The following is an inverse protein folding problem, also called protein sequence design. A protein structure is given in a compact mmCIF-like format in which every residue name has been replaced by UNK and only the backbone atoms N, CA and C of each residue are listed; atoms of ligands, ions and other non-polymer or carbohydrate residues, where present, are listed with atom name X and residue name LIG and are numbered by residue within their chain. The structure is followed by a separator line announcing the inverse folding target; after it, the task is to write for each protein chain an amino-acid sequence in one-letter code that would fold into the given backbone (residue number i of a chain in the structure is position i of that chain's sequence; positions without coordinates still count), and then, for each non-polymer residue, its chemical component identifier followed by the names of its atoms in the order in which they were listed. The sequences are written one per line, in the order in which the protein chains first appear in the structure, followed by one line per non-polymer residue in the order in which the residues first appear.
data_IF_957545427698
#
_entry.id   IF_957545427698
#
_cell.length_a   1.000
_cell.length_b   1.000
_cell.length_c   1.000
_cell.angle_alpha   90.00
_cell.angle_beta   90.00
_cell.angle_gamma   90.00
#
_symmetry.space_group_name_H-M   'P 1'
#
loop_
_entity.id
_entity.type
_entity.pdbx_description
1 polymer ?
#
# COMPACT_ATOMS: atom_id res chain seq x y z
N UNK A 1 52.25 64.57 26.53
CA UNK A 1 51.25 63.85 25.23
C UNK A 1 50.31 63.35 25.25
N UNK A 2 48.85 64.39 25.44
CA UNK A 2 47.71 64.13 25.84
C UNK A 2 46.86 62.92 25.10
N UNK A 3 46.51 61.84 25.07
CA UNK A 3 45.44 60.90 24.33
C UNK A 3 44.32 61.74 24.36
N UNK A 4 43.74 62.98 23.48
CA UNK A 4 42.85 62.88 23.59
C UNK A 4 41.25 62.20 22.81
N UNK A 5 40.64 63.03 23.83
CA UNK A 5 38.97 62.23 23.50
C UNK A 5 38.93 61.53 22.18
N UNK A 6 39.26 62.37 20.85
CA UNK A 6 39.38 62.05 19.28
C UNK A 6 39.64 60.54 19.26
N UNK A 7 40.46 59.59 20.17
CA UNK A 7 41.69 58.78 19.98
C UNK A 7 40.36 57.50 20.24
N UNK A 8 39.82 57.89 21.20
CA UNK A 8 38.36 56.55 21.86
C UNK A 8 37.33 56.89 21.33
N UNK A 9 37.06 57.96 20.50
CA UNK A 9 35.69 58.01 19.59
C UNK A 9 35.93 57.31 18.17
N UNK A 10 37.04 57.83 17.64
CA UNK A 10 37.87 56.84 16.66
C UNK A 10 37.73 55.30 16.39
N UNK A 11 38.24 54.70 17.87
CA UNK A 11 38.47 53.22 17.79
C UNK A 11 36.65 52.93 17.76
N UNK A 12 35.88 53.98 18.78
CA UNK A 12 34.24 53.46 18.99
C UNK A 12 33.98 53.50 17.67
N UNK A 13 34.09 54.27 16.66
CA UNK A 13 33.04 54.22 15.34
C UNK A 13 34.23 52.87 14.62
N UNK A 14 35.41 52.38 14.32
CA UNK A 14 35.76 51.60 13.75
C UNK A 14 35.24 49.97 14.30
N UNK A 15 35.04 50.05 15.98
CA UNK A 15 34.54 48.72 16.55
C UNK A 15 32.82 48.75 16.33
N UNK A 16 32.03 49.83 15.71
CA UNK A 16 30.75 50.14 15.68
C UNK A 16 30.67 49.81 13.74
N UNK A 17 31.55 50.27 12.91
CA UNK A 17 31.50 49.55 11.76
C UNK A 17 32.33 48.40 11.15
N UNK A 18 32.78 47.85 12.20
CA UNK A 18 33.47 46.66 12.16
C UNK A 18 32.13 45.42 12.40
N UNK A 19 31.15 45.68 13.08
CA UNK A 19 30.09 44.65 13.32
C UNK A 19 29.29 44.20 12.61
N UNK A 20 29.50 45.11 11.10
CA UNK A 20 29.01 44.38 10.19
C UNK A 20 29.30 43.26 9.26
N UNK A 21 28.81 41.81 10.07
CA UNK A 21 28.97 40.78 9.90
C UNK A 21 28.21 40.49 8.68
N UNK A 22 29.07 40.59 7.10
CA UNK A 22 28.56 40.26 6.08
C UNK A 22 27.90 38.65 5.94
N UNK A 23 26.92 38.79 5.50
CA UNK A 23 26.02 37.37 5.66
C UNK A 23 26.90 36.30 5.05
N UNK A 24 27.67 35.34 5.86
CA UNK A 24 27.40 33.53 4.51
C UNK A 24 26.39 33.43 3.89
N UNK A 25 26.78 33.73 2.16
CA UNK A 25 25.93 33.32 1.19
C UNK A 25 25.93 32.21 1.13
N UNK A 26 25.68 30.83 0.92
CA UNK A 26 25.43 29.78 0.31
C UNK A 26 24.52 28.70 -0.59
N UNK A 27 24.76 27.96 -0.95
CA UNK A 27 23.94 26.82 -2.04
C UNK A 27 23.28 25.55 -1.44
N UNK A 28 22.21 25.26 -1.07
CA UNK A 28 21.62 24.39 -0.95
C UNK A 28 21.92 22.77 -1.88
N UNK A 29 22.72 22.01 -1.65
CA UNK A 29 22.69 20.59 -2.66
C UNK A 29 22.33 19.51 -1.67
N UNK A 30 21.51 18.42 -3.02
CA UNK A 30 21.14 17.47 -2.94
C UNK A 30 20.97 16.77 -4.05
N UNK A 31 20.66 15.21 -3.82
CA UNK A 31 20.19 14.51 -5.63
C UNK A 31 19.38 15.05 -6.13
N UNK A 32 19.74 15.17 -7.62
CA UNK A 32 18.99 15.60 -8.77
C UNK A 32 18.10 14.85 -9.01
N UNK A 33 18.33 13.31 -9.26
CA UNK A 33 17.44 12.21 -8.86
C UNK A 33 16.85 11.60 -8.08
N UNK A 34 15.51 10.74 -8.53
CA UNK A 34 14.60 10.82 -7.31
C UNK A 34 14.95 9.43 -6.63
N UNK A 35 15.21 10.04 -5.06
CA UNK A 35 15.34 8.57 -4.46
C UNK A 35 14.06 7.43 -4.12
N UNK A 36 14.50 6.51 -4.60
CA UNK A 36 13.42 5.29 -4.66
C UNK A 36 13.73 4.49 -3.14
N UNK A 37 13.13 4.39 -2.29
CA UNK A 37 13.04 3.65 -1.29
C UNK A 37 12.16 1.77 -1.08
N UNK A 38 12.57 1.08 -0.60
CA UNK A 38 11.29 0.27 0.02
C UNK A 38 10.80 0.37 1.00
N UNK A 39 9.41 0.22 1.34
CA UNK A 39 8.42 0.56 2.06
C UNK A 39 8.73 -0.52 3.49
N UNK A 40 8.88 0.50 4.05
CA UNK A 40 10.25 -0.12 6.11
C UNK A 40 11.05 -0.08 6.09
N UNK A 41 11.89 0.16 4.93
CA UNK A 41 13.24 1.13 5.01
C UNK A 41 13.54 2.17 5.83
N UNK A 42 14.65 2.45 6.64
CA UNK A 42 15.10 3.98 6.66
C UNK A 42 15.89 4.42 5.54
N UNK A 43 15.59 6.20 5.10
CA UNK A 43 15.78 7.22 4.02
C UNK A 43 16.54 8.02 4.65
N UNK A 44 17.90 8.66 3.75
CA UNK A 44 18.42 9.63 4.69
C UNK A 44 18.29 10.43 2.61
N UNK A 45 17.15 11.83 3.36
CA UNK A 45 17.39 12.63 2.48
C UNK A 45 18.56 13.75 2.78
N UNK A 46 19.49 13.45 1.37
CA UNK A 46 21.09 14.47 1.57
C UNK A 46 20.77 15.83 0.87
N UNK A 47 21.22 16.53 2.02
CA UNK A 47 21.62 18.14 1.97
C UNK A 47 22.22 18.68 2.86
N UNK A 48 22.66 19.62 1.84
CA UNK A 48 24.15 19.95 2.37
C UNK A 48 24.34 21.71 1.89
N UNK A 49 25.15 22.40 2.73
CA UNK A 49 25.46 23.60 2.34
C UNK A 49 26.91 23.58 1.31
N UNK A 50 26.70 24.96 0.51
CA UNK A 50 28.07 24.97 -0.25
C UNK A 50 28.66 26.39 -0.22
N UNK A 51 29.48 27.01 0.55
CA UNK A 51 30.87 26.55 0.76
C UNK A 51 29.79 25.70 2.35
N UNK A 52 31.49 24.31 2.88
CA UNK A 52 30.48 24.12 4.17
C UNK A 52 31.13 24.77 5.11
N UNK A 53 29.89 25.53 5.98
CA UNK A 53 29.76 26.10 6.90
C UNK A 53 29.14 25.59 7.50
N UNK A 54 28.68 25.90 8.56
CA UNK A 54 28.33 25.80 10.15
C UNK A 54 26.70 25.73 10.15
N UNK A 55 25.55 25.12 10.11
CA UNK A 55 24.48 25.51 10.20
C UNK A 55 23.72 24.75 11.15
N UNK A 56 24.93 24.90 12.88
CA UNK A 56 24.11 24.77 14.13
C UNK A 56 23.07 26.09 14.22
N UNK A 57 23.61 27.35 13.88
CA UNK A 57 22.93 28.65 14.25
C UNK A 57 21.85 28.97 12.97
N UNK A 58 21.75 28.32 11.63
CA UNK A 58 20.42 27.90 11.01
C UNK A 58 19.01 27.63 11.73
N UNK A 59 18.28 28.25 10.72
CA UNK A 59 17.51 27.18 10.65
C UNK A 59 16.93 26.45 9.93
N UNK A 60 17.16 25.02 10.03
CA UNK A 60 16.35 24.04 9.04
C UNK A 60 15.28 23.73 8.90
N UNK A 61 14.83 23.49 7.86
CA UNK A 61 12.56 23.20 7.43
C UNK A 61 13.17 21.86 6.84
N UNK A 62 12.34 21.09 6.82
CA UNK A 62 11.95 19.85 6.10
C UNK A 62 10.45 19.90 5.97
N UNK A 63 9.89 20.31 4.41
CA UNK A 63 8.67 19.99 4.05
C UNK A 63 8.38 18.91 3.56
N UNK A 64 7.24 18.19 3.37
CA UNK A 64 6.94 17.30 2.08
C UNK A 64 5.31 18.27 1.67
N UNK A 65 6.23 19.23 0.11
CA UNK A 65 5.17 19.85 -0.21
C UNK A 65 4.28 19.10 -0.91
N UNK A 66 3.16 17.78 -0.93
CA UNK A 66 2.27 17.07 -1.08
C UNK A 66 1.25 17.70 -0.31
N UNK A 67 1.55 18.48 1.10
CA UNK A 67 0.82 18.31 2.13
C UNK A 67 0.52 19.67 2.10
N UNK A 68 -0.73 20.66 2.37
CA UNK A 68 -0.66 21.81 3.21
C UNK A 68 -0.26 22.20 4.43
N UNK A 69 0.27 22.85 4.58
CA UNK A 69 1.73 23.07 5.98
C UNK A 69 2.51 22.05 6.09
N UNK A 70 2.89 21.26 5.16
CA UNK A 70 3.69 19.85 5.13
C UNK A 70 4.74 20.16 6.02
N UNK A 71 4.93 20.36 7.56
CA UNK A 71 6.44 20.32 7.83
C UNK A 71 6.65 18.71 8.37
N UNK A 72 7.84 18.57 7.93
CA UNK A 72 8.13 16.80 8.22
C UNK A 72 8.87 17.27 9.50
N UNK A 73 9.90 18.66 9.56
CA UNK A 73 11.01 18.63 10.30
C UNK A 73 11.52 19.73 10.35
N UNK A 74 11.61 20.12 11.98
CA UNK A 74 12.06 21.88 12.07
C UNK A 74 13.52 21.76 13.12
N UNK A 75 14.68 22.04 12.97
CA UNK A 75 15.68 22.58 13.82
C UNK A 75 15.93 24.08 13.74
N UNK A 76 15.52 24.82 14.54
CA UNK A 76 15.90 26.01 14.98
C UNK A 76 16.67 26.44 16.67
N UNK A 77 16.76 27.72 16.85
CA UNK A 77 17.77 28.07 17.98
C UNK A 77 18.54 26.36 18.51
N UNK A 78 19.05 25.88 17.95
CA UNK A 78 19.87 24.57 18.50
C UNK A 78 18.63 23.81 19.27
N UNK A 79 17.42 23.78 18.70
CA UNK A 79 16.48 22.78 19.37
C UNK A 79 15.81 22.23 18.41
N UNK A 80 15.27 21.23 18.38
CA UNK A 80 13.96 20.48 17.80
C UNK A 80 12.68 21.27 17.94
N UNK A 81 11.97 21.51 16.56
CA UNK A 81 10.21 22.68 17.39
C UNK A 81 9.79 21.08 16.70
N UNK A 82 8.65 20.47 17.30
CA UNK A 82 7.58 20.02 17.23
C UNK A 82 6.35 20.63 16.83
N UNK A 83 5.99 21.76 16.99
CA UNK A 83 5.04 22.26 16.71
C UNK A 83 4.90 22.25 15.47
N UNK A 84 3.21 22.13 14.73
CA UNK A 84 2.58 21.72 13.55
C UNK A 84 3.56 20.91 13.05
N UNK A 85 4.22 19.88 13.52
CA UNK A 85 4.78 18.78 12.90
C UNK A 85 3.53 17.77 12.32
N UNK A 86 3.53 17.35 11.05
CA UNK A 86 2.41 16.46 10.89
C UNK A 86 2.86 14.98 11.67
N UNK A 87 1.88 14.54 12.55
CA UNK A 87 1.89 13.72 13.51
C UNK A 87 2.30 11.87 12.76
N UNK A 88 2.34 12.01 11.50
CA UNK A 88 3.05 10.87 10.93
C UNK A 88 4.55 10.56 10.90
N UNK A 89 4.90 11.82 10.95
CA UNK A 89 6.67 12.06 11.00
C UNK A 89 6.98 12.59 12.17
N UNK A 90 6.41 12.76 13.66
CA UNK A 90 6.47 12.18 14.80
C UNK A 90 7.56 11.35 15.57
N UNK A 91 8.53 11.57 15.66
CA UNK A 91 9.74 10.33 16.37
C UNK A 91 9.99 9.42 15.10
N UNK A 92 9.81 10.01 13.75
CA UNK A 92 10.45 9.14 12.74
C UNK A 92 11.47 9.67 11.71
N UNK A 93 11.88 10.88 12.29
CA UNK A 93 12.46 12.04 11.65
C UNK A 93 13.61 12.53 12.28
N UNK A 94 14.47 12.64 11.71
CA UNK A 94 16.14 13.80 12.53
C UNK A 94 17.10 13.85 11.79
N UNK A 95 18.26 14.86 11.84
CA UNK A 95 19.01 15.65 11.77
C UNK A 95 20.11 14.52 12.18
N UNK A 96 21.41 14.51 11.35
CA UNK A 96 22.29 14.10 11.78
C UNK A 96 23.39 15.79 12.85
N UNK A 97 23.22 15.65 13.82
CA UNK A 97 23.41 17.26 14.78
C UNK A 97 24.83 17.15 14.72
N UNK A 98 25.15 16.48 14.78
CA UNK A 98 26.94 16.12 14.74
C UNK A 98 27.42 16.48 13.86
N UNK A 99 26.91 16.50 12.50
CA UNK A 99 27.67 17.05 11.14
C UNK A 99 26.97 18.26 10.86
N UNK A 100 26.15 19.16 11.73
CA UNK A 100 25.69 20.26 11.76
C UNK A 100 26.74 21.30 11.29
N UNK A 101 27.56 21.15 11.84
CA UNK A 101 29.00 21.70 11.98
C UNK A 101 30.13 22.28 11.12
N UNK A 102 29.44 20.63 9.98
CA UNK A 102 30.26 20.90 8.95
C UNK A 102 29.21 21.25 7.44
N UNK A 103 27.81 22.00 8.09
CA UNK A 103 26.78 22.10 6.61
C UNK A 103 26.17 20.46 6.47
N UNK A 104 26.07 19.80 6.95
CA UNK A 104 24.99 18.51 6.73
C UNK A 104 24.01 19.05 7.16
N UNK A 105 22.50 19.34 6.56
CA UNK A 105 21.12 19.11 6.93
C UNK A 105 20.24 18.09 6.72
N UNK A 106 21.02 17.06 6.37
CA UNK A 106 20.28 15.73 5.95
C UNK A 106 19.33 14.89 6.83
N UNK A 107 18.02 14.84 5.90
CA UNK A 107 17.29 14.44 7.20
C UNK A 107 17.21 12.73 7.34
N UNK A 108 17.23 12.01 8.01
CA UNK A 108 17.08 10.69 8.48
C UNK A 108 15.63 10.70 8.06
N UNK A 109 14.62 9.97 7.77
CA UNK A 109 13.44 9.35 8.11
C UNK A 109 13.26 7.52 8.27
N UNK A 110 12.73 7.25 9.40
CA UNK A 110 12.74 6.14 9.33
C UNK A 110 11.48 5.20 9.37
N UNK A 111 11.51 3.60 8.78
CA UNK A 111 10.21 3.04 8.84
C UNK A 111 9.43 3.71 7.70
N UNK A 112 9.76 3.99 6.42
CA UNK A 112 9.23 4.59 5.38
C UNK A 112 7.85 3.94 5.18
N UNK A 113 6.99 4.81 4.69
CA UNK A 113 5.44 4.44 4.42
C UNK A 113 4.93 4.70 3.26
N UNK A 114 4.23 4.30 2.41
CA UNK A 114 3.09 5.01 1.21
C UNK A 114 2.89 6.20 1.21
N UNK A 115 2.49 6.86 2.11
CA UNK A 115 2.63 8.31 2.31
C UNK A 115 3.50 9.01 2.50
N UNK A 116 4.57 8.46 2.79
CA UNK A 116 6.38 9.65 2.56
C UNK A 116 6.49 9.44 0.80
N UNK A 117 6.28 8.98 0.15
CA UNK A 117 6.12 9.43 -1.30
C UNK A 117 5.67 10.77 -1.52
N UNK A 118 6.92 11.90 -2.41
CA UNK A 118 6.50 12.86 -2.57
C UNK A 118 7.50 13.70 -2.79
N UNK A 119 7.05 15.06 -2.97
CA UNK A 119 7.98 15.87 -3.06
C UNK A 119 8.71 16.84 -1.66
N UNK A 120 10.02 16.77 -1.30
CA UNK A 120 10.24 17.19 -0.28
C UNK A 120 11.24 17.96 -0.51
N UNK A 121 11.06 19.46 0.48
CA UNK A 121 11.50 20.26 0.48
C UNK A 121 13.20 20.79 1.60
N UNK A 122 14.07 20.68 1.50
CA UNK A 122 15.63 21.31 2.36
C UNK A 122 15.08 22.93 1.88
N UNK A 123 14.91 23.42 3.15
CA UNK A 123 14.57 24.92 3.33
C UNK A 123 15.75 25.45 4.38
N UNK A 124 17.05 26.30 3.83
CA UNK A 124 17.33 26.83 5.36
C UNK A 124 17.56 28.12 4.94
N UNK A 125 17.58 28.80 6.12
CA UNK A 125 17.87 29.80 6.50
C UNK A 125 18.30 30.50 7.92
N UNK A 126 19.45 31.33 7.16
CA UNK A 126 20.55 32.52 8.03
C UNK A 126 19.82 33.61 8.06
N UNK A 127 20.74 34.51 8.72
CA UNK A 127 20.31 35.92 9.33
C UNK A 127 19.41 37.02 8.25
N UNK A 128 20.37 36.89 7.15
CA UNK A 128 19.96 37.52 5.93
C UNK A 128 20.17 37.15 4.65
N UNK A 129 19.80 35.33 4.11
CA UNK A 129 20.72 34.18 3.65
C UNK A 129 19.41 32.85 3.41
N UNK A 130 18.95 32.54 2.45
CA UNK A 130 17.94 31.32 2.93
C UNK A 130 18.48 30.63 1.19
N UNK A 131 17.77 29.75 0.90
CA UNK A 131 18.17 28.81 -0.43
C UNK A 131 17.68 27.35 0.29
N UNK A 132 16.63 27.01 -0.92
CA UNK A 132 16.02 25.34 -0.51
C UNK A 132 16.58 25.06 -1.58
N UNK A 133 16.20 23.12 -1.65
CA UNK A 133 16.46 22.29 -3.01
C UNK A 133 15.06 21.17 -2.55
N UNK A 134 14.45 20.52 -3.97
CA UNK A 134 13.13 19.79 -3.56
C UNK A 134 14.34 18.47 -4.11
N UNK A 135 13.63 17.15 -3.29
CA UNK A 135 13.88 16.16 -3.90
C UNK A 135 12.44 15.44 -3.90
N UNK A 136 12.71 14.76 -5.18
CA UNK A 136 12.26 13.55 -5.48
C UNK A 136 12.23 12.07 -4.41
N UNK A 137 11.33 11.86 -3.66
CA UNK A 137 10.84 10.29 -3.19
C UNK A 137 10.07 9.64 -3.96
N UNK A 138 10.43 8.38 -3.92
CA UNK A 138 9.62 7.39 -4.74
C UNK A 138 9.07 5.99 -3.84
N UNK A 139 8.36 5.35 -3.28
CA UNK A 139 8.27 4.64 -2.23
C UNK A 139 7.68 3.30 -3.42
N UNK A 140 8.28 2.34 -3.07
CA UNK A 140 8.14 0.73 -3.69
C UNK A 140 7.78 -0.10 -2.36
N UNK A 141 7.11 -0.90 -2.41
CA UNK A 141 5.92 -1.64 -1.71
C UNK A 141 5.72 -3.04 -2.47
N UNK A 142 5.64 -4.51 -2.53
CA UNK A 142 5.31 -5.21 -2.77
C UNK A 142 4.55 -6.05 -1.92
N UNK A 143 3.32 -6.03 -2.42
CA UNK A 143 1.96 -6.75 -1.45
C UNK A 143 2.42 -8.24 -0.93
N UNK A 144 1.68 -8.45 -0.27
CA UNK A 144 1.57 -10.04 -0.08
C UNK A 144 0.92 -10.88 -0.93
N UNK A 145 1.21 -12.32 -0.66
CA UNK A 145 0.96 -13.49 -1.74
C UNK A 145 -0.65 -12.79 -1.97
N UNK A 146 -1.26 -13.17 -3.21
CA UNK A 146 -2.80 -12.98 -3.01
C UNK A 146 -3.75 -14.79 -2.35
N UNK A 147 -4.38 -14.19 -1.44
CA UNK A 147 -5.04 -15.02 -1.21
C UNK A 147 -6.61 -15.11 -1.81
N UNK A 148 -7.10 -16.43 -2.07
CA UNK A 148 -8.00 -17.06 -2.80
C UNK A 148 -9.10 -17.55 -2.06
N UNK A 149 -10.23 -17.12 -2.36
CA UNK A 149 -11.04 -17.67 -1.04
C UNK A 149 -12.13 -18.48 -2.09
N UNK A 150 -12.86 -19.38 -1.85
CA UNK A 150 -14.23 -19.75 -2.91
C UNK A 150 -15.60 -19.36 -1.87
N UNK A 151 -16.30 -18.69 -3.07
CA UNK A 151 -17.45 -17.62 -2.13
C UNK A 151 -18.75 -19.05 -2.50
N UNK A 152 -18.59 -20.01 -3.25
CA UNK A 152 -20.00 -20.85 -3.45
C UNK A 152 -20.13 -20.77 -4.80
N UNK A 153 -21.20 -21.59 -5.33
CA UNK A 153 -21.78 -21.50 -6.12
C UNK A 153 -22.52 -20.16 -6.58
N UNK A 154 -22.97 -19.12 -7.88
CA UNK A 154 -22.91 -18.36 -8.12
C UNK A 154 -23.13 -18.28 -9.65
N UNK A 155 -24.52 -17.82 -10.38
CA UNK A 155 -24.74 -17.40 -11.80
C UNK A 155 -24.57 -18.95 -12.44
N UNK A 156 -25.04 -19.60 -11.94
CA UNK A 156 -24.18 -21.02 -12.56
C UNK A 156 -23.04 -21.73 -12.63
N UNK A 157 -22.01 -21.29 -12.00
CA UNK A 157 -20.49 -21.18 -11.57
C UNK A 157 -20.47 -21.25 -10.56
N UNK A 158 -18.50 -21.15 -10.10
CA UNK A 158 -18.00 -21.25 -8.59
C UNK A 158 -17.33 -19.58 -8.64
N UNK A 159 -18.28 -19.10 -7.56
CA UNK A 159 -17.50 -17.71 -7.45
C UNK A 159 -16.03 -18.26 -6.75
N UNK A 160 -15.56 -17.42 -6.93
CA UNK A 160 -14.03 -17.05 -6.44
C UNK A 160 -13.85 -15.51 -5.61
N UNK A 161 -12.58 -15.42 -4.59
CA UNK A 161 -12.47 -13.89 -4.31
C UNK A 161 -10.81 -14.33 -4.31
N UNK A 162 -10.39 -13.23 -4.59
CA UNK A 162 -8.81 -13.01 -4.37
C UNK A 162 -8.83 -11.54 -3.66
N UNK A 163 -7.76 -11.73 -2.58
CA UNK A 163 -7.37 -10.30 -1.97
C UNK A 163 -6.05 -10.67 -1.52
N UNK A 164 -5.45 -9.36 -2.21
CA UNK A 164 -3.69 -9.16 -2.09
C UNK A 164 -3.60 -7.64 -0.93
N UNK A 165 -2.67 -7.56 -0.21
CA UNK A 165 -2.70 -6.33 0.80
C UNK A 165 -1.03 -5.52 0.65
N UNK A 166 -0.86 -4.53 0.85
CA UNK A 166 0.39 -4.21 1.15
C UNK A 166 1.36 -3.45 0.09
N UNK A 167 0.23 -3.28 -1.09
CA UNK A 167 1.15 -2.82 -2.22
C UNK A 167 1.02 -1.00 -2.48
N UNK A 168 2.30 -0.42 -2.86
CA UNK A 168 2.57 1.10 -3.13
C UNK A 168 3.69 0.95 -4.64
N UNK A 169 3.25 1.64 -5.37
CA UNK A 169 2.07 1.86 -6.21
C UNK A 169 0.77 1.48 -6.48
N UNK A 170 -0.17 1.30 -6.42
CA UNK A 170 -1.59 0.68 -6.53
C UNK A 170 -1.49 -0.24 -7.74
N UNK A 171 -1.62 -1.73 -7.68
CA UNK A 171 -1.13 -2.79 -8.00
C UNK A 171 -2.26 -2.73 -9.61
N UNK A 172 -2.23 -3.68 -10.46
CA UNK A 172 -3.14 -4.19 -11.04
C UNK A 172 -3.52 -5.39 -10.64
N UNK A 173 -4.53 -5.89 -10.53
CA UNK A 173 -5.41 -7.16 -10.41
C UNK A 173 -5.99 -8.32 -11.47
N UNK A 174 -5.48 -9.07 -11.39
CA UNK A 174 -6.34 -9.69 -12.76
C UNK A 174 -6.46 -11.67 -12.65
N UNK A 175 -7.26 -11.97 -12.93
CA UNK A 175 -7.89 -13.10 -13.09
C UNK A 175 -7.42 -14.13 -14.40
N UNK A 176 -6.51 -15.23 -14.55
CA UNK A 176 -5.97 -15.51 -15.59
C UNK A 176 -6.60 -17.42 -15.57
N UNK A 177 -6.80 -18.39 -17.08
CA UNK A 177 -6.92 -19.49 -16.62
C UNK A 177 -5.90 -20.33 -17.02
N UNK A 178 -5.97 -21.67 -16.98
CA UNK A 178 -4.73 -22.61 -17.11
C UNK A 178 -3.77 -22.70 -18.02
N UNK A 179 -4.16 -21.55 -18.59
CA UNK A 179 -4.06 -21.23 -20.49
C UNK A 179 -3.16 -19.74 -20.33
N UNK A 180 -2.99 -19.17 -18.88
CA UNK A 180 -2.88 -17.77 -19.15
C UNK A 180 -3.62 -16.55 -20.16
N UNK A 181 -4.62 -16.84 -20.29
CA UNK A 181 -5.84 -16.02 -20.51
C UNK A 181 -6.42 -15.47 -19.63
N UNK A 182 -6.81 -13.81 -19.86
CA UNK A 182 -7.98 -13.70 -18.92
C UNK A 182 -9.62 -13.83 -18.80
N UNK A 183 -9.69 -13.78 -17.91
CA UNK A 183 -11.36 -14.48 -17.03
C UNK A 183 -11.99 -13.23 -17.29
N UNK A 184 -13.04 -13.41 -17.82
CA UNK A 184 -14.30 -11.93 -17.77
C UNK A 184 -14.80 -11.94 -16.20
N UNK A 185 -14.14 -10.99 -15.98
CA UNK A 185 -14.04 -10.54 -14.14
C UNK A 185 -15.25 -9.08 -14.17
N UNK A 186 -15.64 -8.44 -13.31
CA UNK A 186 -15.65 -7.27 -12.95
C UNK A 186 -14.64 -6.74 -12.29
N UNK A 187 -14.72 -5.27 -12.15
CA UNK A 187 -13.47 -4.27 -11.82
C UNK A 187 -13.38 -4.62 -10.14
N UNK A 188 -12.37 -4.73 -10.11
CA UNK A 188 -11.04 -4.50 -8.77
C UNK A 188 -11.68 -3.51 -8.11
N UNK A 189 -12.08 -4.27 -6.81
CA UNK A 189 -12.26 -3.55 -5.44
C UNK A 189 -10.95 -2.87 -5.09
N UNK A 190 -10.86 -1.56 -4.76
CA UNK A 190 -9.54 -1.33 -4.46
C UNK A 190 -9.29 -0.27 -2.86
N UNK A 191 -9.03 -0.75 -1.78
CA UNK A 191 -8.61 0.50 -0.51
C UNK A 191 -7.23 0.65 -0.42
N UNK A 192 -6.93 1.98 0.36
CA UNK A 192 -5.84 2.25 0.67
C UNK A 192 -5.74 2.78 1.75
N UNK A 193 -4.91 2.36 2.51
CA UNK A 193 -5.18 2.47 4.00
C UNK A 193 -3.93 3.60 4.67
N UNK A 194 -4.20 3.99 5.80
CA UNK A 194 -3.59 5.06 6.25
C UNK A 194 -2.40 5.30 6.20
N UNK A 195 -1.56 4.32 6.02
CA UNK A 195 0.07 4.22 5.53
C UNK A 195 0.35 4.47 4.25
N UNK A 196 -1.04 4.34 3.39
CA UNK A 196 -0.76 4.50 1.91
C UNK A 196 -0.46 3.47 1.14
N UNK A 197 -0.73 2.45 1.50
CA UNK A 197 -0.88 1.00 1.03
C UNK A 197 -2.19 0.15 0.79
N UNK A 198 -1.68 -0.06 -0.51
CA UNK A 198 -3.41 -0.79 -1.27
C UNK A 198 -3.30 -2.02 -0.94
N UNK A 199 -4.98 -2.22 -0.93
CA UNK A 199 -5.23 -3.78 -0.78
C UNK A 199 -6.44 -4.05 -2.25
N UNK A 200 -6.31 -5.19 -2.50
CA UNK A 200 -6.78 -4.83 -4.21
C UNK A 200 -7.66 -6.22 -3.74
N UNK A 201 -9.02 -5.93 -4.38
CA UNK A 201 -9.78 -7.50 -4.32
C UNK A 201 -10.44 -7.97 -5.70
N UNK A 202 -10.94 -9.28 -6.39
CA UNK A 202 -11.40 -9.57 -7.43
C UNK A 202 -12.31 -10.10 -7.20
N UNK A 203 -13.93 -10.02 -7.16
CA UNK A 203 -14.89 -11.19 -7.40
C UNK A 203 -14.59 -12.27 -8.80
N UNK A 204 -14.99 -13.13 -9.17
CA UNK A 204 -14.88 -13.69 -10.69
C UNK A 204 -15.84 -15.00 -10.58
N UNK A 205 -16.25 -15.19 -11.28
CA UNK A 205 -17.16 -16.38 -11.60
C UNK A 205 -16.89 -17.26 -12.61
N UNK A 206 -16.36 -18.36 -12.22
CA UNK A 206 -15.77 -19.20 -13.37
C UNK A 206 -16.71 -20.97 -13.39
N UNK A 207 -16.13 -21.64 -14.67
CA UNK A 207 -17.22 -22.33 -15.43
C UNK A 207 -16.31 -23.33 -15.00
N UNK A 208 -16.46 -24.88 -14.94
CA UNK A 208 -15.62 -26.05 -15.45
C UNK A 208 -15.05 -26.08 -16.56
N UNK A 209 -13.72 -26.21 -16.10
CA UNK A 209 -12.81 -26.59 -17.33
C UNK A 209 -12.16 -27.93 -17.36
N UNK A 210 -11.24 -28.48 -18.31
CA UNK A 210 -10.74 -29.71 -18.40
C UNK A 210 -9.65 -29.59 -17.31
N UNK A 211 -8.63 -28.67 -16.39
CA UNK A 211 -8.20 -28.64 -15.62
C UNK A 211 -8.90 -28.04 -14.31
N UNK A 212 -9.74 -27.23 -14.69
CA UNK A 212 -9.66 -26.49 -13.16
C UNK A 212 -9.07 -25.70 -12.83
N UNK A 213 -7.94 -25.20 -13.49
CA UNK A 213 -7.12 -24.34 -12.62
C UNK A 213 -7.29 -22.65 -12.73
N UNK A 214 -7.06 -21.59 -11.94
CA UNK A 214 -7.29 -20.78 -12.07
C UNK A 214 -6.22 -19.95 -11.36
N UNK A 215 -6.12 -19.10 -11.57
CA UNK A 215 -4.91 -17.83 -11.47
C UNK A 215 -5.37 -16.74 -10.81
N UNK A 216 -4.88 -16.14 -9.87
CA UNK A 216 -4.90 -14.40 -9.62
C UNK A 216 -3.55 -14.25 -9.41
N UNK A 217 -3.51 -13.06 -10.60
CA UNK A 217 -1.94 -12.34 -10.24
C UNK A 217 -2.54 -10.82 -10.12
N UNK A 218 -1.51 -10.51 -9.47
CA UNK A 218 -1.42 -9.23 -9.06
C UNK A 218 0.02 -8.57 -8.99
N UNK A 219 0.06 -7.69 -10.24
CA UNK A 219 1.30 -7.13 -10.81
C UNK A 219 1.30 -5.73 -10.94
N UNK A 220 2.55 -4.64 -10.62
CA UNK A 220 3.19 -3.63 -10.46
C UNK A 220 3.97 -3.21 -11.55
N UNK A 221 3.14 -3.12 -12.92
CA UNK A 221 3.74 -2.36 -13.85
C UNK A 221 5.33 -1.50 -13.71
N UNK A 222 4.86 -0.29 -12.67
CA UNK A 222 5.76 0.11 -12.37
C UNK A 222 6.86 0.39 -11.75
N UNK A 223 7.32 -1.04 -11.08
CA UNK A 223 8.41 -1.43 -10.34
C UNK A 223 8.37 -3.12 -11.17
N UNK A 224 7.83 -3.38 -12.27
CA UNK A 224 7.85 -4.72 -12.53
C UNK A 224 7.65 -5.71 -11.82
N UNK A 225 6.94 -5.93 -10.35
CA UNK A 225 6.76 -7.05 -9.49
C UNK A 225 5.74 -8.11 -10.00
N UNK A 226 5.36 -8.63 -9.56
CA UNK A 226 3.84 -9.69 -9.59
C UNK A 226 3.54 -10.67 -8.78
N UNK A 227 3.03 -10.93 -7.95
CA UNK A 227 2.56 -12.14 -7.16
C UNK A 227 1.18 -13.04 -7.30
N UNK A 228 1.45 -13.81 -7.55
CA UNK A 228 0.26 -14.82 -8.15
C UNK A 228 0.17 -16.11 -7.62
N UNK A 229 -1.27 -16.82 -7.35
CA UNK A 229 -1.64 -18.20 -6.74
C UNK A 229 -2.95 -18.24 -7.76
N UNK A 230 -2.18 -19.96 -8.01
CA UNK A 230 -3.10 -20.80 -8.31
C UNK A 230 -3.71 -21.50 -7.71
N UNK A 231 -4.83 -21.72 -7.35
CA UNK A 231 -6.05 -22.74 -7.01
C UNK A 231 -6.58 -23.29 -8.16
N UNK A 232 -6.68 -25.08 -7.46
CA UNK A 232 -7.22 -25.84 -8.19
C UNK A 232 -8.43 -26.25 -8.01
N UNK A 233 -9.74 -26.20 -8.52
CA UNK A 233 -11.57 -26.38 -8.32
C UNK A 233 -11.42 -28.02 -8.25
N UNK A 234 -11.75 -29.09 -7.41
CA UNK A 234 -12.48 -30.51 -7.54
C UNK A 234 -13.58 -30.54 -8.47
N UNK A 235 -13.59 -31.38 -9.49
CA UNK A 235 -15.26 -31.18 -10.09
C UNK A 235 -16.25 -31.61 -9.45
N UNK A 236 -15.79 -31.85 -8.32
CA UNK A 236 -17.08 -31.98 -7.19
C UNK A 236 -17.94 -30.79 -7.10
N UNK A 237 -17.18 -29.91 -6.79
CA UNK A 237 -17.41 -28.35 -6.64
C UNK A 237 -18.21 -27.84 -7.75
N UNK A 238 -18.15 -28.39 -8.78
CA UNK A 238 -19.02 -27.40 -9.52
C UNK A 238 -20.40 -28.27 -10.12
N UNK A 239 -20.37 -29.48 -9.32
CA UNK A 239 -21.38 -30.53 -9.39
C UNK A 239 -22.91 -29.99 -8.57
N UNK A 240 -23.63 -29.08 -9.18
CA UNK A 240 -24.67 -28.38 -8.52
C UNK A 240 -25.90 -29.25 -8.90
N UNK A 241 -25.72 -30.63 -9.25
CA UNK A 241 -26.83 -31.67 -9.16
C UNK A 241 -26.77 -32.25 -7.84
N UNK A 242 -27.82 -32.38 -7.20
CA UNK A 242 -29.08 -32.98 -6.56
C UNK A 242 -29.39 -32.70 -5.14
N UNK A 243 -30.06 -31.56 -4.63
CA UNK A 243 -31.37 -31.56 -4.00
C UNK A 243 -32.77 -32.45 -4.54
N UNK A 244 -32.66 -31.46 -5.61
CA UNK A 244 -33.61 -31.53 -6.26
C UNK A 244 -33.62 -33.27 -7.30
N UNK A 245 -32.69 -33.26 -8.13
CA UNK A 245 -32.60 -34.30 -8.44
C UNK A 245 -32.66 -35.90 -7.74
N UNK A 246 -31.95 -35.65 -6.62
CA UNK A 246 -31.74 -36.61 -5.44
C UNK A 246 -33.21 -37.63 -4.83
N UNK A 247 -34.25 -36.06 -4.49
CA UNK A 247 -35.81 -35.52 -3.88
C UNK A 247 -36.58 -36.68 -5.04
N UNK A 248 -36.16 -35.88 -6.91
CA UNK A 248 -37.17 -36.51 -7.93
C UNK A 248 -36.72 -38.24 -7.89
N UNK A 249 -35.24 -38.57 -7.56
CA UNK A 249 -35.74 -40.17 -7.56
C UNK A 249 -35.71 -40.82 -6.73
N UNK A 250 -35.49 -40.64 -5.78
CA UNK A 250 -36.39 -40.57 -4.45
C UNK A 250 -37.93 -41.13 -4.03
N UNK A 251 -38.55 -39.77 -4.86
CA UNK A 251 -39.69 -40.01 -5.07
C UNK A 251 -40.78 -40.56 -6.03
N UNK A 252 -39.69 -40.93 -7.32
CA UNK A 252 -39.95 -42.08 -8.17
C UNK A 252 -40.11 -43.23 -8.11
N UNK A 253 -38.38 -43.58 -6.83
CA UNK A 253 -38.56 -44.57 -6.40
C UNK A 253 -39.80 -45.33 -5.24
N UNK A 254 -40.14 -44.10 -4.62
CA UNK A 254 -40.80 -44.31 -3.58
C UNK A 254 -42.66 -44.35 -4.57
N UNK A 255 -42.68 -44.11 -5.16
CA UNK A 255 -43.89 -43.84 -6.55
C UNK A 255 -43.85 -45.72 -7.15
N UNK A 256 -42.96 -45.93 -7.34
CA UNK A 256 -43.00 -47.22 -8.17
C UNK A 256 -43.23 -48.15 -6.92
N UNK A 257 -42.91 -48.43 -5.68
CA UNK A 257 -42.84 -49.16 -4.73
C UNK A 257 -44.43 -49.34 -4.35
N UNK A 258 -44.93 -47.85 -4.50
CA UNK A 258 -46.28 -48.36 -3.99
C UNK A 258 -47.48 -48.92 -4.92
N UNK A 259 -47.05 -48.48 -6.28
CA UNK A 259 -47.86 -49.04 -7.22
C UNK A 259 -47.57 -50.44 -7.49
N UNK A 260 -46.19 -51.07 -7.46
CA UNK A 260 -46.08 -52.74 -7.43
C UNK A 260 -46.68 -52.86 -6.03
N UNK A 261 -46.97 -52.60 -4.86
CA UNK A 261 -47.20 -53.27 -3.91
C UNK A 261 -48.84 -53.33 -3.84
N UNK A 262 -49.62 -51.96 -4.59
CA UNK A 262 -51.24 -52.22 -4.70
C UNK A 262 -51.22 -53.21 -5.85
N UNK A 263 -50.35 -53.33 -6.58
CA UNK A 263 -50.74 -54.01 -8.09
C UNK A 263 -50.86 -55.45 -7.45
N UNK A 264 -49.66 -55.79 -6.81
CA UNK A 264 -49.75 -57.24 -6.06
C UNK A 264 -51.00 -57.30 -5.01
N UNK A 265 -51.39 -56.62 -3.97
CA UNK A 265 -52.39 -56.61 -3.23
C UNK A 265 -53.74 -56.72 -4.18
N UNK A 266 -53.69 -56.02 -5.46
CA UNK A 266 -55.08 -56.45 -6.10
C UNK A 266 -55.55 -57.63 -6.51
N UNK A 267 -54.15 -58.40 -6.88
CA UNK A 267 -53.67 -59.69 -7.66
C UNK A 267 -54.11 -60.73 -6.26
N UNK A 268 -53.22 -60.88 -5.18
CA UNK A 268 -54.52 -61.06 -4.00
C UNK A 268 -55.49 -61.36 -3.79
N UNK A 269 -55.98 -60.12 -3.71
CA UNK A 269 -57.10 -60.06 -3.54
C UNK A 269 -58.23 -60.63 -4.65
N UNK A 270 -57.99 -60.90 -5.99
CA UNK A 270 -58.60 -61.88 -6.64
C UNK A 270 -57.95 -63.20 -7.05
N UNK A 271 -56.87 -63.44 -6.69
CA UNK A 271 -56.08 -64.84 -6.07
C UNK A 271 -57.24 -64.97 -5.30
N UNK A 272 -57.57 -64.48 -3.99
CA UNK A 272 -58.69 -64.74 -2.71
C UNK A 272 -59.78 -65.01 -3.10
N UNK A 273 -60.40 -64.28 -4.29
CA UNK A 273 -61.94 -64.30 -4.59
C UNK A 273 -62.35 -66.03 -5.45
N UNK A 274 -61.81 -66.26 -6.76
CA UNK A 274 -61.33 -67.12 -7.29
C UNK A 274 -61.35 -68.22 -6.96
N UNK A 275 -60.73 -68.35 -5.22
CA UNK A 275 -60.57 -69.39 -4.44
C UNK A 275 -61.54 -69.77 -3.60
N UNK A 276 -62.84 -68.59 -3.36
CA UNK A 276 -63.68 -68.76 -2.75
C UNK A 276 -65.08 -69.34 -3.56
N UNK A 277 -64.71 -68.86 -4.58
CA UNK A 277 -65.94 -69.56 -5.63
C UNK A 277 -65.87 -70.91 -6.30
N UNK A 278 -64.81 -71.74 -5.75
CA UNK A 278 -64.48 -73.21 -5.87
C UNK A 278 -65.08 -74.20 -4.96
N UNK A 279 -65.59 -74.01 -3.60
CA UNK A 279 -66.41 -75.20 -2.99
C UNK A 279 -67.86 -75.12 -2.74
#
# INVERSE_FOLDING_TARGET
METGPDSLFVTLLFLLHSSHSESEKFEVLGPTDPIVVVAGDDIILPCYLKPNISAEDMTVDWLNLDFLDGRVYRYQNRKIIQDNQITSYTGRTSLFEEELWRGNTSLKLTRVQGTDEGLYKCFIKAKSWDHDLIIQVLVKAVGSKPVVSIEGHREGGMGLLCESEGWHPQPELVWLDSKGVHLSAGPPETHRDFKGFYTVKQHVIVQETDTNRFTCRVQQSLINEKMETEVHLPSELFDYTTPWKRTSIVLCCLGAITMIGFSLAICCIHNKKGNVDMI
#
